data_IF_372003229543
#
_entry.id   IF_372003229543
#
_cell.length_a   1.000
_cell.length_b   1.000
_cell.length_c   1.000
_cell.angle_alpha   90.00
_cell.angle_beta   90.00
_cell.angle_gamma   90.00
#
_symmetry.space_group_name_H-M   'P 1'
#
loop_
_entity.id
_entity.type
_entity.pdbx_description
1 polymer ?
#
# COMPACT_ATOMS: atom_id res chain seq x y z
N UNK A 1 -12.30 -15.37 -7.63
CA UNK A 1 -13.68 -14.12 -7.72
C UNK A 1 -13.31 -13.42 -6.28
N UNK A 2 -13.38 -13.81 -5.03
CA UNK A 2 -13.37 -13.20 -4.18
C UNK A 2 -11.76 -12.37 -3.29
N UNK A 3 -10.93 -12.94 -4.54
CA UNK A 3 -9.46 -11.96 -4.19
C UNK A 3 -9.02 -11.06 -5.50
N UNK A 4 -10.52 -11.33 -6.76
CA UNK A 4 -10.93 -9.34 -7.69
C UNK A 4 -11.22 -8.55 -6.91
N UNK A 5 -12.19 -8.82 -6.17
CA UNK A 5 -12.79 -7.85 -5.18
C UNK A 5 -12.56 -7.24 -4.22
N UNK A 6 -11.07 -7.73 -3.81
CA UNK A 6 -10.32 -7.69 -2.27
C UNK A 6 -8.99 -7.10 -3.49
N UNK A 7 -8.38 -7.22 -4.69
CA UNK A 7 -7.84 -6.39 -5.60
C UNK A 7 -8.57 -5.03 -5.68
N UNK A 8 -9.93 -4.98 -6.13
CA UNK A 8 -10.07 -3.62 -6.44
C UNK A 8 -10.52 -2.44 -5.17
N UNK A 9 -10.99 -3.32 -4.26
CA UNK A 9 -11.09 -2.69 -2.82
C UNK A 9 -9.64 -1.92 -2.56
N UNK A 10 -8.48 -2.66 -2.48
CA UNK A 10 -6.69 -2.29 -2.06
C UNK A 10 -6.55 -1.32 -3.02
N UNK A 11 -6.68 -1.71 -4.32
CA UNK A 11 -6.81 -0.22 -5.45
C UNK A 11 -7.37 1.14 -4.96
N UNK A 12 -9.22 0.77 -4.46
CA UNK A 12 -9.88 2.09 -4.33
C UNK A 12 -8.92 2.61 -3.20
N UNK A 13 -8.44 1.70 -1.90
CA UNK A 13 -8.02 2.29 -0.78
C UNK A 13 -6.76 2.87 -1.07
N UNK A 14 -5.50 2.25 -1.78
CA UNK A 14 -4.62 2.99 -1.93
C UNK A 14 -4.58 4.41 -2.50
N UNK A 15 -5.73 4.57 -4.02
CA UNK A 15 -5.74 5.98 -4.35
C UNK A 15 -6.36 6.75 -3.19
N UNK A 16 -6.92 6.39 -2.22
CA UNK A 16 -7.22 7.49 -1.32
C UNK A 16 -6.31 7.60 -0.39
N UNK A 17 -5.38 6.61 -0.05
CA UNK A 17 -4.28 6.98 0.74
C UNK A 17 -3.53 7.98 0.01
N UNK A 18 -3.36 7.57 -1.29
CA UNK A 18 -2.32 8.27 -2.01
C UNK A 18 -2.87 9.74 -2.23
N UNK A 19 -4.33 10.22 -2.04
CA UNK A 19 -4.63 11.62 -1.86
C UNK A 19 -4.56 11.70 -0.77
N UNK A 20 -5.39 11.34 0.33
CA UNK A 20 -5.00 11.59 1.54
C UNK A 20 -3.42 12.06 1.82
N UNK A 21 -2.78 11.59 1.69
CA UNK A 21 -1.33 11.71 1.49
C UNK A 21 -1.10 13.11 0.89
N UNK A 22 -1.20 13.54 -0.19
CA UNK A 22 -1.11 14.66 -0.59
C UNK A 22 -1.56 15.90 0.26
N UNK A 23 -3.16 15.43 0.35
CA UNK A 23 -3.59 16.53 1.17
C UNK A 23 -2.65 17.31 2.43
N UNK A 24 -2.26 15.46 3.64
CA UNK A 24 -1.65 16.04 4.79
C UNK A 24 -0.17 16.65 4.23
N UNK A 25 0.45 16.75 3.23
CA UNK A 25 1.50 17.45 3.03
C UNK A 25 1.71 19.05 2.70
N UNK A 26 0.64 19.18 2.51
CA UNK A 26 0.40 20.64 2.15
C UNK A 26 0.21 21.61 3.97
N UNK A 27 -0.37 20.62 4.63
CA UNK A 27 -0.80 20.95 5.79
C UNK A 27 0.27 21.02 6.76
N UNK A 28 1.17 19.90 6.31
CA UNK A 28 3.01 19.49 7.17
C UNK A 28 3.62 20.32 7.32
N UNK A 29 3.84 21.27 5.96
CA UNK A 29 4.52 22.31 5.08
C UNK A 29 3.87 24.05 5.97
N UNK A 30 2.95 24.34 6.51
CA UNK A 30 2.87 25.20 7.56
C UNK A 30 3.26 25.15 8.86
N UNK A 31 3.08 23.44 9.32
CA UNK A 31 3.83 22.90 11.07
C UNK A 31 5.02 22.92 10.75
N UNK A 32 5.66 22.22 9.88
CA UNK A 32 7.73 22.28 9.19
C UNK A 32 7.93 23.00 10.52
N UNK A 33 7.45 24.78 11.08
CA UNK A 33 8.40 25.69 11.74
C UNK A 33 8.21 25.39 13.27
N UNK A 34 7.74 24.65 13.78
CA UNK A 34 7.79 23.97 15.12
C UNK A 34 8.67 22.74 15.40
N UNK A 35 9.13 22.58 16.56
CA UNK A 35 10.31 21.56 16.74
C UNK A 35 9.55 20.48 17.95
N UNK A 36 8.00 19.99 16.92
CA UNK A 36 7.33 19.08 17.71
C UNK A 36 7.86 17.52 17.14
N UNK A 37 8.06 16.56 17.89
CA UNK A 37 8.38 15.18 17.56
C UNK A 37 6.81 14.80 16.73
N UNK A 38 6.02 15.27 17.52
CA UNK A 38 4.64 14.70 16.59
C UNK A 38 4.54 15.26 14.90
N UNK A 39 4.79 16.47 14.94
CA UNK A 39 4.96 16.47 13.32
C UNK A 39 6.26 15.72 12.60
N UNK A 40 7.42 15.13 13.10
CA UNK A 40 7.85 14.14 12.73
C UNK A 40 7.06 12.49 12.42
N UNK A 41 6.44 12.46 13.43
CA UNK A 41 5.98 11.39 13.53
C UNK A 41 4.76 11.16 12.30
N UNK A 42 3.91 12.54 12.21
CA UNK A 42 3.04 12.89 11.70
C UNK A 42 3.80 12.63 9.65
N UNK A 43 4.82 13.38 9.69
CA UNK A 43 5.63 13.15 8.11
C UNK A 43 6.01 12.02 8.08
N UNK A 44 6.79 11.05 8.91
CA UNK A 44 6.92 9.90 8.78
C UNK A 44 5.68 8.90 8.31
N UNK A 45 4.79 9.28 8.88
CA UNK A 45 3.18 8.51 8.50
C UNK A 45 2.59 8.63 7.34
N UNK A 46 3.21 9.83 7.12
CA UNK A 46 2.71 10.24 5.36
C UNK A 46 3.31 9.80 4.63
N UNK A 47 4.96 10.12 4.37
CA UNK A 47 5.24 9.01 3.76
C UNK A 47 5.03 7.16 3.10
N UNK A 48 4.81 7.24 4.73
CA UNK A 48 4.28 5.54 4.72
C UNK A 48 3.09 5.06 4.35
N UNK A 49 2.13 6.25 4.02
CA UNK A 49 1.16 5.99 3.45
C UNK A 49 1.05 5.88 2.05
N UNK A 50 2.10 6.55 1.54
CA UNK A 50 2.14 6.55 -0.14
C UNK A 50 2.62 5.32 -0.72
N UNK A 51 3.82 5.21 0.28
CA UNK A 51 4.54 4.28 -0.64
C UNK A 51 3.36 3.03 0.09
N UNK A 52 2.64 2.36 1.31
CA UNK A 52 1.30 2.25 0.75
C UNK A 52 0.71 1.94 -0.12
N UNK A 53 0.36 3.13 -0.42
CA UNK A 53 -0.66 3.41 -1.62
C UNK A 53 -0.23 2.59 -2.99
N UNK A 54 1.15 3.16 -3.28
CA UNK A 54 1.64 2.66 -4.45
C UNK A 54 2.15 1.04 -4.26
N UNK A 55 2.22 0.37 -3.25
CA UNK A 55 1.99 -0.87 -2.83
C UNK A 55 0.71 -1.73 -3.00
N UNK A 56 -0.35 -0.96 -2.39
CA UNK A 56 -1.88 -1.89 -2.92
C UNK A 56 -1.93 -1.58 -4.25
N UNK A 57 -2.02 -0.44 -4.66
CA UNK A 57 -2.17 -0.16 -6.10
C UNK A 57 -1.52 -0.85 -7.14
N UNK A 58 -0.42 -1.30 -7.10
CA UNK A 58 0.03 -2.16 -7.99
C UNK A 58 -0.15 -3.55 -7.62
N UNK A 59 -0.45 -4.24 -6.28
CA UNK A 59 -0.32 -5.33 -6.07
C UNK A 59 -1.62 -6.08 -6.10
N UNK A 60 -2.76 -4.45 -6.37
CA UNK A 60 -4.57 -5.08 -7.13
C UNK A 60 -3.78 -4.81 -8.57
N UNK A 61 -3.43 -4.20 -8.92
CA UNK A 61 -3.39 -4.01 -11.06
C UNK A 61 -3.15 -5.41 -11.25
N UNK A 62 -1.75 -5.85 -10.42
CA UNK A 62 -0.81 -7.33 -10.99
C UNK A 62 -2.14 -8.13 -10.69
N UNK A 63 -2.77 -8.35 -10.43
CA UNK A 63 -3.72 -9.59 -9.58
C UNK A 63 -4.85 -9.32 -11.13
N UNK A 64 -5.44 -8.10 -10.99
CA UNK A 64 -6.60 -7.94 -12.14
C UNK A 64 -5.49 -7.96 -13.72
N UNK A 65 -4.93 -7.53 -13.84
CA UNK A 65 -4.17 -8.01 -15.17
C UNK A 65 -3.70 -9.10 -15.45
N UNK A 66 -3.16 -9.61 -14.41
CA UNK A 66 -2.78 -11.30 -15.21
C UNK A 66 -3.75 -12.08 -15.02
N UNK A 67 -5.12 -11.71 -14.07
CA UNK A 67 -6.13 -12.57 -14.49
C UNK A 67 -7.03 -12.37 -16.03
N UNK A 68 -6.82 -10.88 -16.51
CA UNK A 68 -7.49 -10.72 -17.80
C UNK A 68 -6.44 -11.18 -18.80
N UNK A 69 -4.72 -10.91 -18.19
CA UNK A 69 -4.00 -11.46 -19.66
C UNK A 69 -4.09 -12.69 -20.35
N UNK A 70 -4.59 -13.51 -18.74
CA UNK A 70 -4.50 -15.11 -18.47
C UNK A 70 -5.78 -15.20 -19.46
N UNK A 71 -6.68 -14.64 -19.49
CA UNK A 71 -8.30 -15.21 -19.88
C UNK A 71 -8.15 -14.81 -21.56
N UNK A 72 -7.61 -13.27 -21.92
CA UNK A 72 -7.53 -13.51 -23.37
C UNK A 72 -5.67 -14.05 -23.83
N UNK A 73 -5.35 -15.22 -22.68
CA UNK A 73 -4.28 -16.29 -23.86
C UNK A 73 -3.00 -15.62 -23.75
N UNK A 74 -2.94 -14.48 -23.62
CA UNK A 74 -1.74 -13.33 -23.32
C UNK A 74 -0.58 -14.42 -22.41
N UNK A 75 -0.89 -14.83 -21.31
CA UNK A 75 0.07 -15.62 -20.29
C UNK A 75 -0.45 -16.86 -20.25
N UNK A 76 0.45 -17.82 -19.90
CA UNK A 76 0.00 -18.87 -19.16
C UNK A 76 -0.55 -18.79 -17.81
N UNK A 77 -1.40 -19.76 -17.56
CA UNK A 77 -1.58 -20.39 -16.00
C UNK A 77 -0.57 -20.55 -15.10
N UNK A 78 0.70 -21.10 -15.68
CA UNK A 78 1.90 -21.60 -14.72
C UNK A 78 2.17 -19.62 -14.66
N UNK A 79 2.58 -18.93 -15.28
CA UNK A 79 2.86 -17.64 -15.54
C UNK A 79 2.07 -16.56 -14.48
N UNK A 80 0.83 -16.78 -14.54
CA UNK A 80 -0.47 -16.35 -13.71
C UNK A 80 0.34 -16.97 -12.26
N UNK A 81 0.59 -18.26 -11.70
CA UNK A 81 1.05 -18.52 -10.22
C UNK A 81 2.60 -17.91 -10.08
N UNK A 82 3.15 -17.82 -11.22
CA UNK A 82 4.19 -17.22 -11.16
C UNK A 82 4.62 -15.89 -10.30
N UNK A 83 3.18 -15.16 -11.29
CA UNK A 83 3.08 -13.29 -10.92
C UNK A 83 2.89 -13.43 -9.40
N UNK A 84 1.50 -14.12 -9.16
CA UNK A 84 0.66 -13.84 -8.00
C UNK A 84 1.39 -14.30 -6.56
N UNK A 85 2.18 -15.16 -6.69
CA UNK A 85 3.50 -15.74 -5.95
C UNK A 85 4.54 -14.58 -5.74
N UNK A 86 5.41 -13.94 -6.82
CA UNK A 86 6.09 -12.97 -6.67
C UNK A 86 5.21 -11.51 -5.93
N UNK A 87 3.64 -11.44 -6.74
CA UNK A 87 3.45 -10.23 -6.49
C UNK A 87 2.82 -10.15 -4.70
N UNK A 88 2.98 -11.13 -4.06
CA UNK A 88 2.96 -11.32 -2.78
C UNK A 88 4.44 -11.53 -2.19
N UNK A 89 5.15 -12.16 -2.59
CA UNK A 89 6.72 -11.66 -2.13
C UNK A 89 6.77 -10.12 -1.75
N UNK A 90 6.37 -9.61 -3.09
CA UNK A 90 7.15 -8.07 -2.58
C UNK A 90 6.40 -7.15 -1.80
N UNK A 91 5.13 -7.31 -3.03
CA UNK A 91 3.92 -6.33 -2.04
C UNK A 91 3.18 -6.38 -0.57
N UNK A 92 3.09 -8.05 -0.52
CA UNK A 92 2.65 -8.92 0.70
C UNK A 92 3.45 -8.45 1.47
N UNK A 93 4.85 -8.37 1.12
CA UNK A 93 5.91 -8.15 2.30
C UNK A 93 5.98 -6.90 2.78
N UNK A 94 5.58 -5.90 2.00
CA UNK A 94 5.83 -4.46 2.06
C UNK A 94 4.19 -3.76 2.64
N UNK A 95 3.41 -4.25 2.74
CA UNK A 95 2.12 -4.11 3.58
C UNK A 95 2.27 -4.72 4.31
N UNK A 96 2.85 -5.70 5.05
CA UNK A 96 3.00 -6.43 6.57
C UNK A 96 4.20 -5.19 6.98
N UNK A 97 5.01 -5.01 6.32
CA UNK A 97 6.04 -3.96 6.90
C UNK A 97 5.58 -2.48 7.56
N UNK A 98 4.63 -1.71 6.62
CA UNK A 98 4.25 -0.57 6.90
C UNK A 98 3.12 -0.81 7.64
N UNK A 99 2.23 -2.18 7.57
CA UNK A 99 1.42 -2.10 8.99
C UNK A 99 2.49 -2.04 10.65
N UNK A 100 3.38 -2.89 10.44
CA UNK A 100 4.25 -2.81 11.46
C UNK A 100 4.66 -1.24 12.07
N UNK A 101 4.53 -0.53 10.63
CA UNK A 101 4.59 1.19 11.60
C UNK A 101 4.05 1.92 11.82
N UNK A 102 2.86 1.49 11.32
CA UNK A 102 1.59 1.85 11.49
C UNK A 102 0.88 1.99 13.09
N UNK A 103 0.98 0.67 13.33
CA UNK A 103 1.15 -0.12 14.53
C UNK A 103 1.61 0.90 15.33
N UNK A 104 3.21 1.09 15.51
CA UNK A 104 3.58 1.80 16.41
C UNK A 104 3.75 3.19 17.02
N UNK A 105 3.39 3.90 15.11
CA UNK A 105 2.37 5.19 15.70
C UNK A 105 1.31 5.00 16.18
N UNK A 106 0.20 3.68 16.20
CA UNK A 106 -1.41 4.21 17.13
C UNK A 106 -0.68 3.83 18.78
N UNK A 107 0.19 2.90 18.79
CA UNK A 107 0.74 2.91 20.16
C UNK A 107 1.31 3.78 20.83
N UNK A 108 2.06 4.70 20.12
CA UNK A 108 2.84 6.10 20.40
C UNK A 108 1.14 7.12 20.61
N UNK A 109 0.51 6.95 19.47
CA UNK A 109 -0.51 8.24 20.02
C UNK A 109 -1.66 7.77 20.93
N UNK A 110 -1.62 6.07 21.05
CA UNK A 110 -2.75 5.95 22.42
C UNK A 110 -1.88 6.49 23.92
N UNK A 111 -0.32 6.14 24.04
CA UNK A 111 0.49 6.54 24.92
C UNK A 111 0.14 7.92 25.32
N UNK A 112 -0.30 8.74 24.61
CA UNK A 112 0.27 10.29 24.69
C UNK A 112 -1.13 10.58 24.91
N UNK A 113 -2.11 10.55 24.38
CA UNK A 113 -4.04 10.62 24.36
C UNK A 113 -4.24 10.78 25.07
N UNK A 114 -4.02 9.28 25.89
CA UNK A 114 -4.86 8.23 26.68
C UNK A 114 -6.26 7.72 26.60
N UNK A 115 -6.96 7.75 25.83
CA UNK A 115 -8.14 8.34 25.09
C UNK A 115 -8.07 6.71 24.87
N UNK A 116 -9.45 6.21 25.26
CA UNK A 116 -10.51 4.74 25.14
C UNK A 116 -10.10 4.25 23.57
N UNK A 117 -10.53 5.80 22.85
CA UNK A 117 -10.24 5.25 21.48
C UNK A 117 -9.12 4.82 20.57
N UNK A 118 -8.59 5.74 21.29
CA UNK A 118 -6.73 5.39 20.86
C UNK A 118 -5.74 4.35 20.73
N UNK A 119 -6.58 3.93 22.35
CA UNK A 119 -6.14 2.81 23.04
C UNK A 119 -6.52 1.36 21.99
N UNK A 120 -7.86 1.33 21.98
CA UNK A 120 -8.39 0.33 21.16
C UNK A 120 -8.17 0.44 19.63
N UNK A 121 -7.78 1.85 19.12
CA UNK A 121 -6.96 1.65 17.85
C UNK A 121 -5.80 0.88 17.70
N UNK A 122 -4.94 0.88 18.87
CA UNK A 122 -3.60 0.65 18.82
C UNK A 122 -3.89 -0.65 18.97
N UNK A 123 -4.65 -1.31 19.46
CA UNK A 123 -5.01 -2.79 20.15
C UNK A 123 -5.27 -3.58 18.99
N UNK A 124 -6.28 -3.02 17.96
CA UNK A 124 -6.29 -3.45 17.12
C UNK A 124 -5.27 -3.31 15.98
N UNK A 125 -4.58 -2.39 15.30
CA UNK A 125 -3.43 -2.70 14.85
C UNK A 125 -2.37 -3.70 15.08
N UNK A 126 -2.28 -3.74 16.59
CA UNK A 126 -1.04 -5.02 16.71
C UNK A 126 -1.75 -5.61 16.55
N UNK A 127 -3.15 -6.47 16.85
CA UNK A 127 -3.08 -7.59 16.40
C UNK A 127 -3.76 -7.96 14.63
N UNK A 128 -4.22 -7.04 13.94
CA UNK A 128 -3.85 -7.14 12.81
C UNK A 128 -2.54 -6.92 12.27
N UNK A 129 -1.82 -6.29 12.76
CA UNK A 129 -0.46 -6.48 11.97
C UNK A 129 0.46 -8.03 12.60
N UNK A 130 0.12 -8.53 13.49
CA UNK A 130 0.59 -9.77 14.06
C UNK A 130 0.17 -11.09 13.23
N UNK A 131 -1.28 -10.81 12.94
CA UNK A 131 -1.97 -11.62 11.78
C UNK A 131 -1.06 -11.28 10.66
N UNK A 132 -1.12 -10.49 10.10
CA UNK A 132 -0.86 -10.58 8.92
C UNK A 132 0.73 -10.80 8.72
N UNK A 133 1.39 -10.21 9.30
CA UNK A 133 2.77 -10.95 9.71
C UNK A 133 2.85 -12.35 9.72
N UNK A 134 1.84 -13.37 10.61
CA UNK A 134 2.13 -14.53 10.79
C UNK A 134 1.80 -15.43 9.14
N UNK A 135 0.95 -14.96 8.97
CA UNK A 135 0.19 -15.05 7.43
C UNK A 135 1.32 -15.10 6.30
N UNK A 136 2.25 -13.95 6.15
CA UNK A 136 3.03 -13.52 5.40
C UNK A 136 4.00 -15.12 5.88
N UNK A 137 4.78 -15.18 6.81
CA UNK A 137 5.50 -16.00 7.58
C UNK A 137 5.16 -17.26 7.02
N UNK A 138 4.26 -17.38 7.11
CA UNK A 138 3.58 -19.12 6.93
C UNK A 138 3.01 -19.11 5.34
N UNK A 139 3.06 -18.46 4.48
CA UNK A 139 3.12 -18.52 3.02
C UNK A 139 4.46 -18.40 2.26
N UNK A 140 5.07 -17.37 2.94
CA UNK A 140 6.89 -17.22 2.43
C UNK A 140 7.13 -18.55 1.52
N UNK A 141 7.81 -19.71 2.07
CA UNK A 141 8.47 -20.13 2.26
C UNK A 141 7.74 -21.31 0.40
N UNK A 142 6.22 -21.36 0.65
CA UNK A 142 5.17 -21.72 -0.49
C UNK A 142 5.49 -21.17 -1.99
N UNK A 143 5.39 -19.45 -1.71
CA UNK A 143 5.48 -18.70 -2.34
C UNK A 143 6.82 -18.44 -2.99
N UNK A 144 7.99 -18.12 -2.20
CA UNK A 144 9.31 -18.78 -2.77
C UNK A 144 9.48 -20.06 -3.08
N UNK A 145 9.04 -21.21 -3.24
CA UNK A 145 9.29 -22.37 -3.54
C UNK A 145 8.70 -22.05 -5.15
N UNK A 146 7.19 -22.00 -5.12
CA UNK A 146 6.36 -21.70 -6.31
C UNK A 146 7.58 -20.63 -6.99
N UNK A 147 8.12 -19.63 -7.22
CA UNK A 147 8.50 -18.42 -7.69
C UNK A 147 9.88 -19.12 -8.28
N UNK A 148 10.90 -20.14 -7.30
CA UNK A 148 12.00 -21.07 -7.50
C UNK A 148 11.79 -21.67 -8.62
N UNK A 149 11.10 -22.27 -8.54
CA UNK A 149 10.94 -23.48 -9.44
C UNK A 149 9.74 -23.40 -11.13
N UNK A 150 9.20 -22.05 -11.24
CA UNK A 150 8.95 -21.51 -12.22
C UNK A 150 9.90 -21.48 -13.91
N UNK A 151 9.58 -22.07 -14.84
CA UNK A 151 10.30 -21.46 -15.80
C UNK A 151 10.77 -20.64 -16.61
N UNK A 152 11.67 -20.35 -16.83
CA UNK A 152 12.30 -18.76 -17.00
C UNK A 152 11.15 -18.02 -17.81
N UNK A 153 10.27 -18.56 -18.99
CA UNK A 153 9.61 -18.32 -19.64
C UNK A 153 8.18 -17.90 -18.73
N UNK A 154 7.69 -18.28 -17.98
CA UNK A 154 6.76 -17.93 -17.33
C UNK A 154 7.37 -17.06 -16.25
N UNK A 155 8.24 -16.67 -15.50
CA UNK A 155 9.25 -15.53 -14.97
C UNK A 155 8.94 -14.41 -15.72
N UNK A 156 9.58 -14.64 -17.13
CA UNK A 156 9.78 -13.08 -17.52
C UNK A 156 8.24 -13.02 -18.12
N UNK A 157 7.32 -13.63 -18.18
CA UNK A 157 5.97 -13.13 -18.24
C UNK A 157 5.01 -12.54 -17.50
N UNK A 158 5.57 -13.20 -15.94
CA UNK A 158 4.94 -12.40 -15.41
C UNK A 158 5.88 -10.86 -14.25
N UNK A 159 7.44 -11.10 -14.79
CA UNK A 159 7.99 -9.98 -14.38
C UNK A 159 7.51 -8.40 -15.43
N UNK A 160 6.93 -9.05 -16.46
CA UNK A 160 6.25 -8.20 -17.63
C UNK A 160 4.95 -7.79 -16.88
N UNK A 161 4.52 -8.38 -16.51
CA UNK A 161 2.79 -7.86 -15.71
C UNK A 161 3.15 -6.68 -14.72
N UNK A 162 3.91 -7.70 -13.83
CA UNK A 162 4.38 -7.00 -12.74
C UNK A 162 4.91 -5.40 -13.18
N UNK A 163 5.54 -5.10 -14.18
CA UNK A 163 6.56 -3.92 -14.29
C UNK A 163 5.51 -3.22 -14.99
N UNK A 164 3.82 -3.14 -15.62
CA UNK A 164 2.86 -2.55 -16.34
C UNK A 164 2.26 -2.50 -15.35
N UNK A 165 1.72 -3.63 -14.44
CA UNK A 165 0.91 -3.01 -13.26
C UNK A 165 1.84 -1.64 -12.44
N UNK A 166 2.91 -1.88 -11.66
CA UNK A 166 3.88 -0.98 -11.06
C UNK A 166 3.47 0.87 -12.27
N UNK A 167 3.92 0.34 -13.24
CA UNK A 167 3.93 1.66 -13.79
C UNK A 167 2.39 2.56 -13.93
N UNK A 168 1.46 1.31 -13.74
CA UNK A 168 -0.39 1.95 -13.37
C UNK A 168 -0.07 2.65 -11.86
N UNK A 169 0.06 1.72 -11.34
CA UNK A 169 0.69 1.94 -9.47
C UNK A 169 0.56 3.16 -9.65
N UNK A 170 2.00 3.72 -10.11
CA UNK A 170 2.76 4.88 -10.19
C UNK A 170 1.75 5.99 -10.45
N UNK A 171 1.24 5.98 -11.54
CA UNK A 171 0.03 6.71 -12.39
C UNK A 171 -1.12 7.12 -11.26
N UNK A 172 -1.57 6.28 -10.68
CA UNK A 172 -2.41 6.15 -9.99
C UNK A 172 -2.33 6.89 -9.18
N UNK A 173 -1.56 6.78 -8.56
CA UNK A 173 -0.62 7.30 -6.85
C UNK A 173 -0.59 8.66 -7.18
N UNK A 174 0.46 8.80 -8.12
CA UNK A 174 0.85 10.04 -8.38
C UNK A 174 -0.67 11.17 -8.26
N UNK A 175 -1.35 10.66 -9.67
CA UNK A 175 -2.40 11.89 -9.66
C UNK A 175 -3.52 11.51 -8.51
N UNK A 176 -3.39 10.63 -7.53
CA UNK A 176 -4.44 10.81 -6.27
C UNK A 176 -3.53 11.92 -5.73
N UNK A 177 -2.53 11.93 -5.10
CA UNK A 177 -1.32 12.36 -4.48
C UNK A 177 -1.47 14.53 -5.08
N UNK A 178 -1.30 13.98 -6.14
CA UNK A 178 -1.39 15.73 -6.27
C UNK A 178 -3.08 16.19 -6.49
N UNK A 179 -4.30 15.31 -6.96
CA UNK A 179 -5.40 16.08 -6.71
C UNK A 179 -5.19 16.65 -5.20
N UNK A 180 -4.83 15.47 -4.25
CA UNK A 180 -5.02 15.69 -2.58
C UNK A 180 -4.43 17.32 -2.51
N UNK A 181 -3.00 16.87 -3.01
CA UNK A 181 -2.26 18.81 -2.81
C UNK A 181 -2.87 20.01 -3.68
N UNK A 182 -3.32 20.02 -4.40
CA UNK A 182 -4.67 20.87 -5.22
C UNK A 182 -5.39 21.18 -4.26
N UNK A 183 -6.47 20.25 -3.96
CA UNK A 183 -7.42 20.68 -2.79
C UNK A 183 -7.18 21.17 -1.61
N UNK A 184 -5.51 20.38 -0.64
CA UNK A 184 -5.61 21.42 0.27
C UNK A 184 -4.45 22.74 -0.20
N UNK A 185 -4.26 23.02 -1.23
CA UNK A 185 -3.79 24.31 -1.94
C UNK A 185 -5.11 25.53 -1.57
N UNK A 186 -5.87 25.46 -2.65
CA UNK A 186 -7.04 25.36 -2.81
C UNK A 186 -8.00 26.40 -1.40
N UNK A 187 -8.01 24.81 -0.22
CA UNK A 187 -8.81 25.55 1.14
C UNK A 187 -8.12 26.24 1.60
N UNK A 188 -6.53 26.28 1.57
CA UNK A 188 -5.69 27.15 2.46
C UNK A 188 -5.76 28.63 2.03
N UNK A 189 -5.98 28.88 0.42
CA UNK A 189 -5.88 30.38 -0.18
C UNK A 189 -7.60 30.68 0.04
N UNK A 190 -8.45 30.04 0.37
CA UNK A 190 -9.73 30.72 0.66
C UNK A 190 -9.73 31.18 2.11
N UNK A 191 -8.63 30.43 2.84
CA UNK A 191 -8.77 30.75 4.26
C UNK A 191 -8.72 31.86 4.50
N UNK A 192 -7.93 33.11 3.81
CA UNK A 192 -6.73 33.92 3.79
C UNK A 192 -7.26 34.99 3.24
N UNK A 193 -8.30 35.05 2.46
CA UNK A 193 -9.13 36.04 1.68
C UNK A 193 -10.32 36.64 2.57
#
# INVERSE_FOLDING_TARGET
MIEILIAILDIVLSIWNAYASGYNSVLLRKLEFSNDWKITLFSIANQFALVLAFAGATYGTAIILGYILMYLHYISYKALIALLSLNNLVFGGLIVFTGIVITIQSIVQASVTKKAIDIGVAIYNTIASLFNLIQYIQAFPALTETWNESEEENKNQALIVLALAAFIGIVLTFYAYKMGREKALKEINYSIA
#
